data_IF_119605827395
#
_entry.id   IF_119605827395
#
_cell.length_a   1.000
_cell.length_b   1.000
_cell.length_c   1.000
_cell.angle_alpha   90.00
_cell.angle_beta   90.00
_cell.angle_gamma   90.00
#
_symmetry.space_group_name_H-M   'P 1'
#
loop_
_entity.id
_entity.type
_entity.pdbx_description
1 polymer ?
#
# COMPACT_ATOMS: atom_id res chain seq x y z
N UNK A 1 24.01 55.66 -23.74
CA UNK A 1 23.66 55.26 -22.63
C UNK A 1 22.11 55.19 -22.30
N UNK A 2 21.33 56.08 -22.99
CA UNK A 2 19.72 55.71 -22.66
C UNK A 2 18.98 54.34 -23.35
N UNK A 3 20.13 54.62 -24.53
CA UNK A 3 19.73 52.73 -25.27
C UNK A 3 19.93 51.37 -24.98
N UNK A 4 21.31 51.57 -24.02
CA UNK A 4 22.10 50.37 -23.35
C UNK A 4 21.57 49.91 -22.24
N UNK A 5 20.54 51.00 -21.21
CA UNK A 5 20.11 50.90 -19.91
C UNK A 5 18.15 50.26 -20.62
N UNK A 6 17.69 50.76 -21.99
CA UNK A 6 16.36 50.01 -22.49
C UNK A 6 16.43 48.72 -22.47
N UNK A 7 17.51 48.56 -23.16
CA UNK A 7 18.13 46.71 -23.68
C UNK A 7 18.05 45.84 -22.41
N UNK A 8 19.14 46.21 -21.34
CA UNK A 8 19.16 45.54 -20.11
C UNK A 8 18.04 45.46 -19.68
N UNK A 9 16.88 46.23 -19.23
CA UNK A 9 15.52 46.33 -18.92
C UNK A 9 15.06 45.29 -19.42
N UNK A 10 14.94 44.93 -20.96
CA UNK A 10 13.96 44.04 -21.83
C UNK A 10 14.73 42.47 -21.34
N UNK A 11 15.69 42.66 -21.27
CA UNK A 11 16.41 41.18 -20.95
C UNK A 11 16.21 40.99 -18.94
N UNK A 12 16.16 41.45 -17.90
CA UNK A 12 15.68 41.21 -17.20
C UNK A 12 14.12 41.03 -17.09
N UNK A 13 13.12 41.17 -17.89
CA UNK A 13 11.80 40.95 -17.42
C UNK A 13 11.52 39.74 -18.14
N UNK A 14 12.94 39.24 -19.39
CA UNK A 14 12.49 37.86 -19.74
C UNK A 14 12.87 36.64 -18.74
N UNK A 15 13.51 36.89 -18.25
CA UNK A 15 13.90 36.16 -16.43
C UNK A 15 12.84 35.29 -16.14
N UNK A 16 11.94 36.20 -15.82
CA UNK A 16 10.70 36.08 -14.97
C UNK A 16 9.27 35.24 -15.79
N UNK A 17 9.54 34.63 -16.74
CA UNK A 17 9.08 33.89 -17.58
C UNK A 17 8.58 32.55 -17.33
N UNK A 18 8.39 31.62 -16.40
CA UNK A 18 8.16 30.46 -16.88
C UNK A 18 8.49 29.64 -15.34
N UNK A 19 8.37 29.76 -14.12
CA UNK A 19 7.92 29.07 -13.04
C UNK A 19 6.59 28.62 -13.47
N UNK A 20 6.60 27.31 -14.17
CA UNK A 20 5.26 26.64 -14.85
C UNK A 20 5.06 25.67 -13.26
N UNK A 21 3.97 26.43 -12.42
CA UNK A 21 3.64 25.71 -11.52
C UNK A 21 2.98 24.51 -12.37
N UNK A 22 3.17 23.68 -12.06
CA UNK A 22 2.53 22.46 -12.17
C UNK A 22 1.39 22.19 -11.52
N UNK A 23 -0.20 22.52 -11.87
CA UNK A 23 -1.09 22.46 -10.94
C UNK A 23 -0.98 20.45 -10.68
N UNK A 24 -1.04 20.99 -9.07
CA UNK A 24 -1.51 19.30 -8.83
C UNK A 24 -3.01 19.16 -9.24
N UNK A 25 -3.25 17.92 -9.86
CA UNK A 25 -4.29 17.54 -9.89
C UNK A 25 -4.93 17.23 -8.49
N UNK A 26 -5.84 17.96 -7.90
CA UNK A 26 -6.37 17.58 -6.93
C UNK A 26 -7.79 16.51 -6.95
N UNK A 27 -7.85 15.58 -7.83
CA UNK A 27 -8.48 14.11 -7.92
C UNK A 27 -7.16 13.46 -7.79
N UNK A 28 -6.08 13.53 -8.25
CA UNK A 28 -5.36 12.66 -8.28
C UNK A 28 -4.98 11.45 -6.52
N UNK A 29 -4.71 10.09 -6.79
CA UNK A 29 -4.22 9.66 -5.42
C UNK A 29 -3.57 8.57 -6.08
N UNK A 30 -1.88 8.70 -5.37
CA UNK A 30 -1.24 7.38 -6.02
C UNK A 30 -1.18 6.32 -4.77
N UNK A 31 -0.95 5.03 -5.00
CA UNK A 31 -0.80 4.38 -3.80
C UNK A 31 0.26 3.20 -4.78
N UNK A 32 1.11 2.74 -3.44
CA UNK A 32 1.80 1.50 -3.90
C UNK A 32 1.40 0.26 -4.44
N UNK A 33 0.35 -0.54 -4.02
CA UNK A 33 -0.51 -1.76 -4.73
C UNK A 33 -1.98 -1.83 -5.01
N UNK A 34 -2.29 -2.64 -5.54
CA UNK A 34 -3.33 -2.69 -6.12
C UNK A 34 -4.82 -2.62 -4.82
N UNK A 35 -4.41 -3.53 -3.68
CA UNK A 35 -4.87 -3.72 -2.26
C UNK A 35 -5.26 -2.26 -1.82
N UNK A 36 -4.39 -1.58 -1.78
CA UNK A 36 -4.72 -0.27 -1.19
C UNK A 36 -5.62 0.86 -2.24
N UNK A 37 -5.49 0.41 -3.36
CA UNK A 37 -6.39 1.06 -4.63
C UNK A 37 -7.22 1.06 -4.61
N UNK A 38 -8.20 -0.34 -4.01
CA UNK A 38 -8.87 -0.62 -3.87
C UNK A 38 -10.03 -0.66 -2.80
N UNK A 39 -9.41 -0.13 -1.31
CA UNK A 39 -9.08 0.41 -0.13
C UNK A 39 -9.91 1.73 -0.22
N UNK A 40 -8.69 2.59 -0.96
CA UNK A 40 -8.99 4.03 -1.11
C UNK A 40 -10.02 4.40 -2.37
N UNK A 41 -10.59 3.69 -2.93
CA UNK A 41 -11.58 3.88 -4.21
C UNK A 41 -12.75 3.44 -3.30
N UNK A 42 -12.95 2.48 -2.45
CA UNK A 42 -14.25 1.76 -1.38
C UNK A 42 -14.29 3.32 -0.78
N UNK A 43 -13.30 4.07 -0.15
CA UNK A 43 -13.52 5.26 0.85
C UNK A 43 -13.69 6.41 -0.05
N UNK A 44 -13.06 6.97 -1.22
CA UNK A 44 -12.49 7.64 -1.67
C UNK A 44 -13.88 8.24 -2.84
N UNK A 45 -14.74 6.95 -3.20
CA UNK A 45 -15.81 6.99 -4.16
C UNK A 45 -15.72 7.56 -5.72
N UNK A 46 -16.19 8.27 -5.81
CA UNK A 46 -15.77 9.26 -7.09
C UNK A 46 -15.06 10.60 -7.00
N UNK A 47 -14.62 10.63 -6.13
CA UNK A 47 -14.15 12.44 -5.32
C UNK A 47 -12.45 12.24 -6.18
N UNK A 48 -11.82 10.95 -6.19
CA UNK A 48 -10.79 10.80 -6.20
C UNK A 48 -10.36 9.75 -7.67
N UNK A 49 -9.15 9.98 -8.53
CA UNK A 49 -8.63 8.56 -9.53
C UNK A 49 -7.63 8.56 -8.77
N UNK A 50 -7.97 6.70 -8.86
CA UNK A 50 -7.18 6.68 -7.64
C UNK A 50 -6.20 5.75 -9.04
N UNK A 51 -4.88 5.78 -8.71
CA UNK A 51 -3.61 5.49 -9.69
C UNK A 51 -2.68 4.30 -8.89
N UNK A 52 -1.81 3.29 -9.20
CA UNK A 52 -1.24 2.19 -8.50
C UNK A 52 0.40 2.55 -8.90
N UNK A 53 1.07 2.76 -8.11
CA UNK A 53 2.38 2.97 -8.56
C UNK A 53 3.13 1.23 -9.44
N UNK A 54 2.66 0.44 -8.31
CA UNK A 54 3.28 -1.12 -8.72
C UNK A 54 2.06 -1.69 -9.72
N UNK A 55 2.19 -1.75 -11.55
CA UNK A 55 1.12 -2.14 -11.99
C UNK A 55 1.04 -3.50 -11.19
N UNK A 56 -0.19 -4.13 -11.90
CA UNK A 56 -0.94 -5.64 -11.74
C UNK A 56 0.35 -6.99 -12.50
N UNK A 57 0.57 -7.49 -11.60
CA UNK A 57 1.73 -8.56 -12.01
C UNK A 57 3.51 -7.71 -11.62
N UNK A 58 3.17 -6.86 -11.30
CA UNK A 58 4.49 -6.57 -10.99
C UNK A 58 5.05 -6.94 -9.89
N UNK A 59 6.04 -7.28 -9.43
CA UNK A 59 7.19 -7.33 -8.00
C UNK A 59 6.99 -6.28 -7.05
N UNK A 60 6.33 -6.07 -5.75
CA UNK A 60 6.59 -5.05 -5.33
C UNK A 60 8.14 -4.78 -4.09
N UNK A 61 8.35 -5.28 -4.48
CA UNK A 61 9.94 -6.15 -3.67
C UNK A 61 10.85 -5.27 -4.51
N UNK A 62 10.97 -5.36 -5.74
CA UNK A 62 12.06 -5.02 -6.77
C UNK A 62 11.43 -4.23 -7.84
N UNK A 63 10.09 -3.53 -7.65
CA UNK A 63 9.93 -2.87 -8.69
C UNK A 63 10.58 -1.35 -9.16
N UNK A 64 10.57 -0.67 -9.94
CA UNK A 64 11.47 -0.07 -10.41
C UNK A 64 10.36 0.91 -10.91
N UNK A 65 9.80 2.28 -10.46
CA UNK A 65 9.14 3.10 -11.37
C UNK A 65 9.87 3.63 -12.46
N UNK A 66 8.99 4.20 -13.36
CA UNK A 66 9.44 4.70 -14.92
C UNK A 66 9.10 6.34 -14.54
N UNK A 67 9.97 6.88 -15.24
CA UNK A 67 10.61 8.48 -15.41
C UNK A 67 8.97 9.20 -15.73
N UNK A 68 7.69 8.15 -16.63
CA UNK A 68 6.50 8.50 -16.46
C UNK A 68 5.63 8.68 -15.14
N UNK A 69 5.68 7.86 -14.41
CA UNK A 69 5.23 7.81 -12.85
C UNK A 69 5.98 8.46 -12.12
N UNK A 70 7.31 8.82 -11.98
CA UNK A 70 7.66 9.72 -11.29
C UNK A 70 7.34 11.35 -11.86
N UNK A 71 6.89 11.40 -12.74
CA UNK A 71 6.31 12.89 -13.05
C UNK A 71 5.05 12.81 -12.75
N UNK A 72 4.30 12.08 -13.07
CA UNK A 72 3.05 11.56 -12.89
C UNK A 72 2.88 11.77 -11.45
N UNK A 73 3.63 11.30 -10.52
CA UNK A 73 3.45 11.45 -8.95
C UNK A 73 3.95 12.93 -8.08
N UNK A 74 4.74 13.31 -8.80
CA UNK A 74 5.18 15.29 -9.35
C UNK A 74 3.25 15.66 -8.67
N UNK A 75 2.56 14.99 -9.55
CA UNK A 75 1.34 16.11 -9.74
C UNK A 75 0.36 15.47 -8.83
N UNK A 76 0.85 14.74 -7.96
CA UNK A 76 -0.57 13.66 -7.10
C UNK A 76 0.08 14.15 -5.77
N UNK A 77 -1.16 14.48 -4.66
CA UNK A 77 -1.24 15.40 -3.90
C UNK A 77 -1.25 14.50 -2.36
N UNK A 78 -1.71 13.16 -2.81
CA UNK A 78 -1.52 11.61 -2.08
C UNK A 78 -0.64 10.53 -2.25
N UNK A 79 0.28 10.29 -1.26
CA UNK A 79 0.65 9.23 -2.09
C UNK A 79 0.68 8.01 -1.03
N UNK A 80 -0.46 6.83 -0.73
CA UNK A 80 -0.60 6.19 -0.31
C UNK A 80 0.77 5.01 0.11
N UNK A 81 1.25 4.62 1.01
CA UNK A 81 2.66 3.71 1.27
C UNK A 81 1.84 2.45 2.05
N UNK A 82 2.04 1.32 1.57
CA UNK A 82 1.87 0.50 2.82
C UNK A 82 2.48 0.01 4.32
N UNK A 83 4.05 1.07 3.75
CA UNK A 83 4.89 1.20 5.04
C UNK A 83 5.87 0.67 4.76
N UNK A 84 6.40 -0.92 4.49
CA UNK A 84 7.51 -1.76 4.69
C UNK A 84 7.76 -2.39 3.38
N UNK A 85 7.28 -2.37 2.44
CA UNK A 85 7.68 -3.00 1.20
C UNK A 85 8.36 -2.96 0.45
N UNK A 86 9.87 -3.37 -0.13
CA UNK A 86 11.01 -3.75 -0.51
C UNK A 86 11.03 -2.17 -1.45
N UNK A 87 10.28 -1.90 -2.53
CA UNK A 87 9.88 -0.89 -3.22
C UNK A 87 10.28 0.59 -2.40
N UNK A 88 9.28 0.22 -1.55
CA UNK A 88 9.03 1.62 -0.68
C UNK A 88 10.34 2.12 0.26
N UNK A 89 11.43 1.27 0.66
CA UNK A 89 12.61 1.11 1.36
C UNK A 89 13.65 1.85 0.13
N UNK A 90 13.43 0.58 -0.92
CA UNK A 90 14.72 1.73 -1.85
C UNK A 90 14.31 2.64 -2.60
N UNK A 91 13.04 3.50 -3.00
CA UNK A 91 12.88 4.40 -3.57
C UNK A 91 12.62 5.43 -2.55
N UNK A 92 11.94 5.10 -1.36
CA UNK A 92 11.55 6.53 0.03
C UNK A 92 12.09 8.01 -0.67
N UNK A 93 13.60 8.09 -0.86
CA UNK A 93 14.40 8.97 -0.90
C UNK A 93 13.85 10.02 -1.86
N UNK A 94 14.18 9.15 -2.93
CA UNK A 94 13.73 9.83 -4.76
C UNK A 94 12.09 10.19 -5.05
N UNK A 95 11.14 9.28 -4.09
CA UNK A 95 9.66 9.64 -4.30
C UNK A 95 9.70 11.11 -3.88
N UNK A 96 10.23 10.86 -2.38
CA UNK A 96 9.79 12.33 -1.68
C UNK A 96 10.71 13.61 -3.03
N UNK A 97 11.94 13.49 -2.77
CA UNK A 97 12.42 14.61 -3.93
C UNK A 97 11.54 14.74 -4.88
N UNK A 98 11.21 14.01 -5.80
CA UNK A 98 10.45 13.79 -7.07
C UNK A 98 9.26 14.74 -6.60
N UNK A 99 8.33 14.63 -5.80
CA UNK A 99 7.27 14.66 -5.47
C UNK A 99 7.45 15.48 -3.97
N UNK A 100 7.80 16.95 -3.66
CA UNK A 100 7.59 17.50 -2.46
C UNK A 100 6.78 18.14 -1.62
N UNK A 101 5.59 18.20 -2.70
CA UNK A 101 4.65 18.50 -2.76
C UNK A 101 4.10 17.93 -2.58
N UNK A 102 3.56 16.35 -2.18
CA UNK A 102 3.13 15.50 -2.15
C UNK A 102 2.35 14.64 -0.66
N UNK A 103 1.57 14.43 -0.43
CA UNK A 103 1.34 13.98 1.05
C UNK A 103 1.47 12.66 0.85
N UNK A 104 2.71 12.08 1.68
CA UNK A 104 2.60 10.64 2.09
C UNK A 104 2.42 9.87 3.37
N UNK A 105 1.59 9.30 3.22
CA UNK A 105 0.98 8.49 4.02
C UNK A 105 1.29 7.13 3.93
N UNK A 106 2.04 6.40 5.31
CA UNK A 106 2.04 5.98 5.67
C UNK A 106 0.70 4.64 6.28
N UNK A 107 0.12 3.80 5.67
CA UNK A 107 -1.07 3.16 6.01
C UNK A 107 -1.04 2.39 7.11
N UNK A 108 0.24 1.73 7.37
CA UNK A 108 0.55 0.48 8.56
C UNK A 108 0.73 1.29 10.20
N UNK A 109 0.86 2.84 10.08
CA UNK A 109 0.84 3.50 11.09
C UNK A 109 0.14 3.01 12.19
N UNK A 110 0.67 2.55 13.55
CA UNK A 110 0.07 2.21 14.78
C UNK A 110 -0.45 0.42 14.68
N UNK A 111 0.05 -0.21 13.58
CA UNK A 111 -0.49 -1.25 13.32
C UNK A 111 1.02 -2.25 14.04
N UNK A 112 0.78 -3.35 14.96
CA UNK A 112 1.81 -3.78 15.97
C UNK A 112 2.27 -4.66 14.43
N UNK A 113 3.96 -4.77 14.17
CA UNK A 113 4.90 -5.52 13.30
C UNK A 113 4.05 -7.09 13.71
N UNK A 114 4.71 -7.79 12.23
CA UNK A 114 4.75 -9.33 12.86
C UNK A 114 5.69 -9.62 12.08
N UNK A 115 6.81 -9.72 13.11
CA UNK A 115 8.23 -10.38 12.49
C UNK A 115 7.90 -11.47 11.40
N UNK A 116 8.85 -11.41 10.52
CA UNK A 116 8.71 -12.64 9.35
C UNK A 116 9.48 -13.72 10.07
N UNK A 117 9.38 -15.04 9.29
CA UNK A 117 10.80 -15.96 9.36
C UNK A 117 12.48 -15.44 8.96
N UNK A 118 12.36 -14.24 8.69
CA UNK A 118 13.57 -13.40 8.04
C UNK A 118 13.96 -12.24 9.10
N UNK A 119 13.61 -12.81 10.14
CA UNK A 119 13.54 -11.29 11.23
C UNK A 119 13.39 -10.14 10.44
N UNK A 120 12.82 -9.85 9.65
CA UNK A 120 11.99 -8.44 9.43
C UNK A 120 10.68 -8.41 9.24
N UNK A 121 10.17 -6.95 9.69
CA UNK A 121 8.41 -7.00 9.74
C UNK A 121 7.72 -7.40 8.38
N UNK A 122 6.98 -8.16 8.43
CA UNK A 122 6.20 -8.87 7.60
C UNK A 122 5.15 -7.49 7.08
N UNK A 123 5.55 -7.49 5.70
CA UNK A 123 5.01 -6.14 5.56
C UNK A 123 3.43 -6.41 4.78
N UNK A 124 2.52 -7.54 4.53
CA UNK A 124 1.61 -8.37 4.33
C UNK A 124 0.17 -7.54 4.95
N UNK A 125 0.49 -6.22 5.64
CA UNK A 125 -0.29 -5.94 6.83
C UNK A 125 -2.28 -5.73 6.49
N UNK A 126 -1.76 -5.74 5.24
CA UNK A 126 -3.74 -5.57 4.52
C UNK A 126 -4.55 -7.03 4.35
N UNK A 127 -3.90 -8.08 4.95
CA UNK A 127 -4.03 -9.19 5.22
C UNK A 127 -4.81 -9.50 6.43
N UNK A 128 -4.93 -8.42 6.81
CA UNK A 128 -5.89 -8.90 8.34
C UNK A 128 -7.42 -7.68 8.31
N UNK A 129 -8.35 -8.29 8.46
CA UNK A 129 -9.74 -7.76 8.75
C UNK A 129 -9.70 -6.32 10.23
N UNK A 130 -8.72 -7.04 11.16
CA UNK A 130 -8.41 -5.78 12.21
C UNK A 130 -7.47 -4.19 11.19
N UNK A 131 -6.28 -4.86 10.69
CA UNK A 131 -5.66 -3.63 9.80
C UNK A 131 -5.98 -3.11 8.58
N UNK A 132 -7.27 -4.08 8.13
CA UNK A 132 -7.66 -3.37 6.94
C UNK A 132 -9.07 -2.05 7.67
N UNK A 133 -9.02 -1.88 8.87
CA UNK A 133 -9.82 -0.87 9.20
C UNK A 133 -9.17 0.16 9.79
N UNK A 134 -7.37 -0.26 9.89
CA UNK A 134 -6.70 0.85 10.51
C UNK A 134 -6.60 1.64 9.32
N UNK A 135 -5.62 0.83 8.56
CA UNK A 135 -5.50 1.41 7.11
C UNK A 135 -6.79 1.96 6.37
N UNK A 136 -7.96 1.86 6.22
CA UNK A 136 -9.08 2.52 5.96
C UNK A 136 -9.60 4.01 6.66
N UNK A 137 -9.17 4.00 7.78
CA UNK A 137 -9.07 4.95 8.62
C UNK A 137 -7.64 6.05 8.35
N UNK A 138 -6.91 5.45 8.12
CA UNK A 138 -5.43 6.83 7.41
C UNK A 138 -5.82 7.28 6.24
N UNK A 139 -6.38 6.62 5.31
CA UNK A 139 -6.70 7.03 3.82
C UNK A 139 -7.85 7.83 4.72
N UNK A 140 -9.20 7.49 4.77
CA UNK A 140 -9.83 8.05 5.47
C UNK A 140 -9.83 9.70 5.94
N UNK A 141 -8.93 9.74 6.76
CA UNK A 141 -8.67 11.07 7.12
C UNK A 141 -7.33 11.80 6.16
N UNK A 142 -6.61 11.09 5.31
CA UNK A 142 -5.79 11.72 4.27
C UNK A 142 -7.14 12.54 3.51
N UNK A 143 -7.71 11.71 3.03
CA UNK A 143 -8.73 12.20 2.24
C UNK A 143 -9.74 13.35 2.36
N UNK A 144 -10.17 13.88 4.00
CA UNK A 144 -10.51 14.70 4.36
C UNK A 144 -9.60 15.91 4.71
N UNK A 145 -8.35 15.95 4.59
CA UNK A 145 -7.50 16.57 4.52
C UNK A 145 -7.29 17.97 3.51
N UNK A 146 -7.66 17.05 2.62
CA UNK A 146 -7.60 16.93 0.79
C UNK A 146 -8.58 17.70 0.42
N UNK A 147 -9.35 17.24 0.77
CA UNK A 147 -11.17 17.58 0.82
C UNK A 147 -11.91 17.58 1.79
N UNK A 148 -11.80 18.48 2.55
CA UNK A 148 -12.62 19.23 3.72
C UNK A 148 -14.36 19.31 3.61
N UNK A 149 -14.43 19.74 2.36
CA UNK A 149 -15.70 19.92 2.25
C UNK A 149 -16.78 18.47 2.19
N UNK A 150 -15.57 17.37 1.54
CA UNK A 150 -16.28 15.76 1.34
C UNK A 150 -16.17 15.36 2.52
N UNK A 151 -15.86 15.54 3.77
CA UNK A 151 -15.39 14.98 4.97
C UNK A 151 -16.48 13.97 5.52
N UNK A 152 -18.26 14.73 5.33
CA UNK A 152 -19.00 13.36 5.71
C UNK A 152 -19.41 12.46 4.91
N UNK A 153 -18.83 12.40 3.51
CA UNK A 153 -18.86 11.73 2.82
C UNK A 153 -17.96 10.14 2.67
N UNK A 154 -16.91 11.00 3.08
CA UNK A 154 -15.81 10.23 3.49
C UNK A 154 -16.11 9.21 4.58
N UNK A 155 -16.53 9.73 5.74
CA UNK A 155 -16.86 9.16 6.68
C UNK A 155 -18.14 8.00 6.25
N UNK A 156 -19.06 8.08 5.82
CA UNK A 156 -19.95 7.38 5.69
C UNK A 156 -19.20 5.82 4.66
N UNK A 157 -18.98 6.33 3.69
CA UNK A 157 -17.87 5.72 3.05
C UNK A 157 -17.25 4.82 4.05
N UNK A 158 -16.33 5.34 4.65
CA UNK A 158 -15.60 4.91 5.55
C UNK A 158 -16.46 3.25 7.14
N UNK A 159 -17.76 4.01 6.97
CA UNK A 159 -18.43 3.12 7.75
C UNK A 159 -18.92 2.01 7.12
N UNK A 160 -19.37 1.84 6.04
CA UNK A 160 -19.92 1.11 4.98
C UNK A 160 -18.60 0.18 5.00
N UNK A 161 -17.58 0.78 4.59
CA UNK A 161 -16.28 -0.68 4.66
C UNK A 161 -16.02 -1.06 5.59
N UNK A 162 -16.28 -0.38 6.76
CA UNK A 162 -15.90 -0.86 8.10
C UNK A 162 -16.84 -2.55 8.47
N UNK A 163 -18.39 -1.86 8.11
CA UNK A 163 -18.97 -3.06 8.11
C UNK A 163 -18.98 -4.29 6.79
N UNK A 164 -18.56 -4.27 5.61
CA UNK A 164 -17.97 -5.16 4.93
C UNK A 164 -16.94 -5.79 5.33
N UNK A 165 -16.57 -5.19 5.90
CA UNK A 165 -14.92 -5.92 6.60
C UNK A 165 -15.15 -6.93 7.99
N UNK A 166 -16.02 -6.46 8.66
CA UNK A 166 -16.62 -7.50 9.52
C UNK A 166 -17.56 -8.20 9.66
N UNK A 167 -18.38 -8.32 8.69
CA UNK A 167 -19.22 -9.15 7.70
C UNK A 167 -18.00 -10.13 7.78
N UNK A 168 -17.20 -9.59 6.33
CA UNK A 168 -16.10 -10.81 6.02
C UNK A 168 -15.57 -11.63 7.20
N UNK A 169 -15.49 -11.23 8.11
CA UNK A 169 -14.48 -11.23 9.67
C UNK A 169 -15.16 -12.37 10.17
N UNK A 170 -16.54 -12.15 9.80
CA UNK A 170 -18.14 -13.27 11.00
C UNK A 170 -17.44 -14.35 9.84
N UNK A 171 -17.86 -13.77 8.52
CA UNK A 171 -17.76 -15.49 7.90
C UNK A 171 -16.64 -16.41 7.81
N UNK A 172 -15.21 -15.85 7.79
CA UNK A 172 -14.15 -16.20 7.96
C UNK A 172 -14.35 -16.92 9.29
N UNK A 173 -14.64 -16.54 10.50
CA UNK A 173 -14.41 -17.22 11.80
C UNK A 173 -15.62 -18.12 11.51
N UNK A 174 -16.52 -18.21 10.96
CA UNK A 174 -17.76 -18.89 10.93
C UNK A 174 -16.63 -20.10 10.15
N UNK A 175 -16.32 -19.96 9.19
CA UNK A 175 -16.03 -21.12 8.45
C UNK A 175 -14.77 -21.62 8.73
N UNK A 176 -13.42 -21.14 9.60
CA UNK A 176 -12.53 -21.85 10.29
C UNK A 176 -13.19 -22.60 11.31
N UNK A 177 -14.09 -21.86 11.90
CA UNK A 177 -14.91 -22.64 12.86
C UNK A 177 -15.38 -24.44 12.56
N UNK A 178 -15.77 -24.12 11.73
CA UNK A 178 -16.72 -25.46 10.59
C UNK A 178 -15.80 -26.35 10.76
N UNK A 179 -14.41 -26.12 9.78
CA UNK A 179 -13.38 -26.42 9.20
C UNK A 179 -12.36 -27.14 10.23
N UNK A 180 -12.47 -26.84 11.21
CA UNK A 180 -11.23 -27.67 12.36
C UNK A 180 -10.02 -27.35 11.89
N UNK A 181 -9.58 -26.26 10.89
CA UNK A 181 -8.42 -26.38 10.34
C UNK A 181 -7.22 -24.95 11.28
N UNK A 182 -6.26 -26.05 11.79
CA UNK A 182 -5.16 -25.08 12.48
C UNK A 182 -4.29 -24.54 11.72
N UNK A 183 -3.97 -25.37 10.53
CA UNK A 183 -2.73 -25.10 9.56
C UNK A 183 -3.07 -25.19 8.29
N UNK A 184 -2.32 -24.00 7.24
CA UNK A 184 -2.69 -24.46 6.10
C UNK A 184 -1.35 -24.39 5.18
N UNK A 185 -1.24 -24.33 4.41
CA UNK A 185 0.29 -24.65 3.36
C UNK A 185 0.15 -23.23 2.14
N UNK A 186 1.56 -22.61 1.81
CA UNK A 186 1.06 -21.20 0.91
C UNK A 186 2.23 -21.29 0.61
N UNK A 187 2.64 -21.08 -0.31
CA UNK A 187 3.80 -20.86 -1.36
C UNK A 187 4.92 -19.53 -0.66
N UNK A 188 4.22 -18.68 -0.97
CA UNK A 188 4.97 -17.44 -0.33
C UNK A 188 4.26 -16.85 0.83
N UNK A 189 4.87 -16.54 1.62
CA UNK A 189 4.21 -16.14 3.22
C UNK A 189 3.85 -14.77 3.51
N UNK A 190 2.45 -14.30 2.43
CA UNK A 190 1.82 -13.72 2.66
C UNK A 190 0.51 -13.15 3.85
N UNK A 191 0.52 -14.31 4.15
CA UNK A 191 -1.40 -14.57 5.32
C UNK A 191 -0.61 -14.42 6.44
N UNK A 192 0.86 -13.77 7.32
CA UNK A 192 1.23 -13.88 8.29
C UNK A 192 -0.02 -13.33 9.38
N UNK A 193 -0.49 -11.95 9.11
CA UNK A 193 -1.60 -11.53 9.94
C UNK A 193 -2.99 -11.80 9.99
N UNK A 194 -3.32 -12.60 8.69
CA UNK A 194 -4.44 -12.83 8.38
C UNK A 194 -4.38 -14.45 10.18
N UNK A 195 -3.16 -15.19 9.44
CA UNK A 195 -2.84 -16.35 10.45
C UNK A 195 -2.78 -16.34 12.03
N UNK A 196 -1.85 -14.89 12.53
CA UNK A 196 -2.09 -14.07 13.56
C UNK A 196 -3.50 -14.44 14.45
N UNK A 197 -4.58 -13.45 13.37
CA UNK A 197 -5.81 -13.22 13.93
C UNK A 197 -6.78 -14.29 13.98
N UNK A 198 -6.71 -15.52 13.21
CA UNK A 198 -7.55 -16.78 13.42
C UNK A 198 -6.66 -17.68 13.72
N UNK A 199 -5.91 -17.43 14.81
CA UNK A 199 -4.73 -18.62 15.58
C UNK A 199 -4.37 -19.91 14.66
N UNK A 200 -4.06 -19.94 13.16
CA UNK A 200 -3.61 -20.38 12.80
C UNK A 200 -2.24 -20.61 12.49
N UNK A 201 -1.15 -21.67 11.86
CA UNK A 201 -0.35 -21.69 11.36
C UNK A 201 -0.13 -21.56 10.20
N UNK A 202 0.56 -20.59 9.69
CA UNK A 202 0.95 -20.41 8.01
C UNK A 202 2.52 -21.39 7.94
N UNK A 203 2.30 -22.19 7.23
CA UNK A 203 3.42 -23.18 6.76
C UNK A 203 3.93 -22.29 5.42
N UNK A 204 5.21 -21.86 5.24
CA UNK A 204 5.12 -21.08 3.78
C UNK A 204 6.24 -22.98 3.15
N UNK A 205 6.07 -22.75 2.00
CA UNK A 205 6.88 -23.41 1.15
C UNK A 205 8.03 -22.63 0.73
N UNK A 206 8.22 -21.64 -0.13
CA UNK A 206 9.09 -20.66 0.05
C UNK A 206 9.92 -20.85 1.02
N UNK A 207 11.51 -20.00 0.90
CA UNK A 207 12.18 -19.71 1.96
C UNK A 207 13.10 -18.45 1.64
N UNK A 208 13.04 -16.93 2.39
CA UNK A 208 13.37 -16.16 1.73
C UNK A 208 13.26 -15.47 0.63
N UNK A 209 12.15 -15.65 -0.17
CA UNK A 209 11.64 -15.20 -1.52
C UNK A 209 12.75 -16.08 -2.85
N UNK A 210 13.50 -17.43 -2.27
CA UNK A 210 14.06 -18.45 -2.57
C UNK A 210 12.97 -20.14 -3.14
N UNK A 211 13.04 -20.73 -4.22
CA UNK A 211 12.72 -21.96 -4.09
C UNK A 211 13.68 -22.64 -2.83
N UNK A 212 12.89 -23.46 -2.24
CA UNK A 212 13.14 -24.60 -1.12
C UNK A 212 13.93 -25.36 -1.93
N UNK A 213 15.14 -25.83 -1.21
CA UNK A 213 15.70 -27.18 -1.82
C UNK A 213 14.83 -28.71 -1.13
N UNK A 214 15.18 -29.72 -2.06
CA UNK A 214 14.83 -31.03 -1.45
C UNK A 214 14.59 -31.36 -0.37
N UNK A 215 15.74 -30.92 0.59
CA UNK A 215 15.66 -30.88 1.85
C UNK A 215 14.70 -30.54 2.87
N UNK A 216 14.50 -29.15 2.50
CA UNK A 216 13.70 -28.15 3.12
C UNK A 216 12.12 -28.07 2.53
N UNK A 217 12.12 -28.96 1.50
CA UNK A 217 10.48 -29.34 0.97
C UNK A 217 9.64 -30.43 2.03
N UNK A 218 11.24 -31.74 2.05
CA UNK A 218 10.71 -32.77 3.07
C UNK A 218 10.09 -32.39 4.32
N UNK A 219 11.12 -31.62 4.75
CA UNK A 219 10.59 -30.77 6.23
C UNK A 219 9.56 -30.39 6.53
N UNK A 220 9.05 -29.32 5.30
CA UNK A 220 7.95 -28.67 5.11
C UNK A 220 6.81 -29.72 5.06
N UNK A 221 6.54 -30.85 4.23
CA UNK A 221 5.88 -31.65 4.01
C UNK A 221 5.63 -32.59 5.67
N UNK A 222 6.79 -32.88 6.35
CA UNK A 222 6.39 -33.45 7.51
C UNK A 222 5.91 -32.54 8.59
N UNK A 223 6.42 -31.43 8.81
CA UNK A 223 5.71 -30.60 9.26
C UNK A 223 4.32 -30.03 9.27
N UNK A 224 3.87 -30.15 7.89
CA UNK A 224 2.53 -29.83 7.75
C UNK A 224 1.13 -31.55 7.72
N UNK A 225 1.69 -32.71 7.25
CA UNK A 225 1.48 -33.81 8.43
C UNK A 225 1.85 -33.86 9.46
N UNK A 226 2.34 -33.29 10.25
CA UNK A 226 2.41 -33.43 12.07
C UNK A 226 1.34 -32.32 12.55
N UNK A 227 0.86 -31.12 11.86
CA UNK A 227 -0.23 -30.55 11.63
C UNK A 227 -1.45 -30.51 11.31
N UNK A 228 -2.02 -31.85 11.10
CA UNK A 228 -2.87 -32.26 9.72
C UNK A 228 -3.44 -31.51 8.95
N UNK A 229 -2.25 -30.93 8.26
CA UNK A 229 -2.88 -29.86 6.92
C UNK A 229 -3.35 -30.67 6.06
N UNK A 230 -4.33 -30.58 5.08
CA UNK A 230 -4.55 -31.23 3.84
C UNK A 230 -3.28 -30.95 2.63
N UNK A 231 -2.84 -31.43 2.08
CA UNK A 231 -1.86 -31.68 1.00
C UNK A 231 -2.65 -32.01 -0.28
N UNK A 232 -3.63 -31.02 -1.15
CA UNK A 232 -4.30 -31.88 -1.94
C UNK A 232 -3.64 -31.80 -3.38
#
# INVERSE_FOLDING_TARGET
>A
MKRTFFYLLICLMAFSACKQNKTQDSSLVFVTIEPLKYFANEIGGDKFKVETMVPKGGNPETYEPTAKQMMRLSQCPIFIKVGNIGFERTWNERLHQSAPNTMFIDSSEGISPIESSEHVDDPHTWMSCNNAIVIARHICNAFKQQKPADSTYFNQNLNRFIAKVNLTDQAIRGMLYKSNTKAFLIYHPTLTYFAHNYQLIQIPVEEEGREPSAAQLKQTIVFAKKNNTKIN
#
